data_IF_615985943714
#
_entry.id   IF_615985943714
#
_cell.length_a   1.000
_cell.length_b   1.000
_cell.length_c   1.000
_cell.angle_alpha   90.00
_cell.angle_beta   90.00
_cell.angle_gamma   90.00
#
_symmetry.space_group_name_H-M   'P 1'
#
loop_
_entity.id
_entity.type
_entity.pdbx_description
1 polymer ?
#
# COMPACT_ATOMS: atom_id res chain seq x y z
N UNK A 1 48.15 -20.82 31.92
CA UNK A 1 46.55 -19.68 31.46
C UNK A 1 46.53 -18.58 30.76
N UNK A 2 46.39 -18.68 29.28
CA UNK A 2 46.46 -17.23 28.42
C UNK A 2 44.43 -17.49 27.76
N UNK A 3 44.33 -15.94 27.85
CA UNK A 3 43.16 -15.96 27.28
C UNK A 3 42.70 -15.84 26.15
N UNK A 4 41.68 -16.92 25.74
CA UNK A 4 41.15 -16.56 24.10
C UNK A 4 40.73 -15.31 23.85
N UNK A 5 40.73 -15.43 22.66
CA UNK A 5 40.54 -14.14 22.24
C UNK A 5 39.04 -14.03 21.35
N UNK A 6 38.19 -14.25 21.91
CA UNK A 6 36.86 -14.08 20.75
C UNK A 6 36.82 -12.92 20.21
N UNK A 7 36.99 -13.37 18.61
CA UNK A 7 36.45 -11.80 17.65
C UNK A 7 35.41 -12.19 17.83
N UNK A 8 34.78 -10.71 18.04
CA UNK A 8 33.39 -10.92 17.69
C UNK A 8 33.79 -9.63 16.27
N UNK A 9 32.97 -10.54 15.16
CA UNK A 9 32.37 -10.67 14.23
C UNK A 9 31.33 -9.74 14.06
N UNK A 10 31.42 -8.61 13.26
CA UNK A 10 30.74 -7.20 13.49
C UNK A 10 30.24 -7.43 11.91
N UNK A 11 28.98 -7.91 11.99
CA UNK A 11 28.11 -7.94 10.70
C UNK A 11 27.50 -6.59 10.04
N UNK A 12 28.14 -6.23 9.53
CA UNK A 12 27.40 -4.74 8.74
C UNK A 12 26.68 -5.40 8.45
N UNK A 13 24.95 -4.95 8.87
CA UNK A 13 23.64 -5.14 8.34
C UNK A 13 23.58 -4.14 7.00
N UNK A 14 23.79 -4.51 5.97
CA UNK A 14 23.61 -2.93 5.30
C UNK A 14 21.98 -2.67 5.08
N UNK A 15 21.09 -1.35 5.37
CA UNK A 15 20.11 -0.86 5.36
C UNK A 15 19.16 -1.37 3.77
N UNK A 16 18.51 -1.93 3.84
CA UNK A 16 17.72 -2.38 2.62
C UNK A 16 17.40 -1.15 1.85
N UNK A 17 17.34 -1.66 0.83
CA UNK A 17 17.60 -0.17 -0.52
C UNK A 17 15.76 -0.26 -0.57
N UNK A 18 15.24 0.92 -1.11
CA UNK A 18 13.82 1.21 -1.74
C UNK A 18 13.90 -0.27 -3.29
N UNK A 19 12.80 -0.93 -3.09
CA UNK A 19 12.56 -2.12 -4.19
C UNK A 19 11.57 -1.15 -5.18
N UNK A 20 11.89 -1.44 -6.67
CA UNK A 20 10.94 -0.43 -7.51
C UNK A 20 10.75 -2.37 -8.25
N UNK A 21 9.34 -2.86 -8.30
CA UNK A 21 8.58 -4.05 -9.08
C UNK A 21 7.91 -3.47 -10.32
N UNK A 22 8.52 -3.40 -11.32
CA UNK A 22 7.81 -3.30 -13.06
C UNK A 22 6.76 -4.88 -12.77
N UNK A 23 5.84 -4.24 -13.88
CA UNK A 23 4.44 -5.54 -13.22
C UNK A 23 4.67 -6.42 -14.08
N UNK A 24 5.93 -7.34 -14.48
CA UNK A 24 6.05 -8.67 -15.05
C UNK A 24 6.12 -9.58 -13.61
N UNK A 25 5.58 -9.62 -12.75
CA UNK A 25 5.39 -10.24 -11.44
C UNK A 25 5.01 -9.88 -10.11
N UNK A 26 4.31 -10.73 -9.44
CA UNK A 26 2.92 -10.20 -8.49
C UNK A 26 4.03 -9.44 -7.68
N UNK A 27 3.36 -7.92 -7.86
CA UNK A 27 3.96 -7.01 -7.09
C UNK A 27 3.87 -6.76 -5.60
N UNK A 28 3.98 -6.70 -4.54
CA UNK A 28 3.58 -7.03 -3.33
C UNK A 28 2.72 -6.55 -3.08
N UNK A 29 1.45 -7.16 -2.87
CA UNK A 29 -0.06 -6.07 -2.00
C UNK A 29 0.52 -6.00 -0.17
N UNK A 30 -0.57 -4.95 -0.54
CA UNK A 30 -0.21 -4.23 1.25
C UNK A 30 -1.00 -4.82 2.09
N UNK A 31 -0.74 -5.12 3.45
CA UNK A 31 -1.43 -5.96 4.82
C UNK A 31 -2.58 -4.80 4.83
N UNK A 32 -2.18 -3.66 4.73
CA UNK A 32 -3.69 -2.69 5.05
C UNK A 32 -2.97 -1.42 4.31
N UNK A 33 -4.75 -1.08 3.54
CA UNK A 33 -4.69 0.60 2.90
C UNK A 33 -4.41 1.72 3.77
N UNK A 34 -3.32 2.31 3.85
CA UNK A 34 -3.67 3.55 4.91
C UNK A 34 -3.98 4.82 4.44
N UNK A 35 -3.88 5.13 3.05
CA UNK A 35 -4.54 6.07 1.91
C UNK A 35 -4.67 5.04 0.98
N UNK A 36 -6.39 5.39 0.90
CA UNK A 36 -7.07 5.54 -0.58
C UNK A 36 -7.38 6.91 -1.11
N UNK A 37 -8.03 7.16 -2.05
CA UNK A 37 -8.45 8.37 -2.91
C UNK A 37 -9.76 7.97 -3.20
N UNK A 38 -10.74 6.50 -2.68
CA UNK A 38 -12.15 6.55 -3.29
C UNK A 38 -13.47 7.29 -2.47
N UNK A 39 -12.85 7.96 -1.10
CA UNK A 39 -14.20 8.35 -0.13
C UNK A 39 -13.51 9.57 -0.80
N UNK A 40 -15.28 10.57 -0.80
CA UNK A 40 -15.57 11.67 -1.02
C UNK A 40 -15.04 12.44 0.22
N UNK A 41 -13.82 13.42 0.13
CA UNK A 41 -13.35 13.94 0.87
C UNK A 41 -11.80 13.77 1.57
N UNK A 42 -11.58 12.56 0.23
CA UNK A 42 -9.99 12.16 0.50
C UNK A 42 -8.86 13.53 0.06
N UNK A 43 -9.04 14.03 -0.89
CA UNK A 43 -8.66 15.33 -1.05
C UNK A 43 -8.42 16.16 -0.01
N UNK A 44 -9.36 16.41 0.86
CA UNK A 44 -9.72 17.47 2.19
C UNK A 44 -8.14 17.19 3.22
N UNK A 45 -7.78 15.89 3.49
CA UNK A 45 -6.77 15.83 4.12
C UNK A 45 -5.41 16.84 3.59
N UNK A 46 -4.72 16.87 2.01
CA UNK A 46 -3.69 16.97 1.50
C UNK A 46 -3.45 18.78 1.54
N UNK A 47 -2.39 18.93 1.90
CA UNK A 47 -1.92 20.49 2.00
C UNK A 47 -0.50 19.93 0.75
N UNK A 48 -0.33 21.72 0.07
CA UNK A 48 0.54 21.63 -0.74
C UNK A 48 1.85 22.40 -0.06
N UNK A 49 2.93 22.03 -0.43
CA UNK A 49 3.93 23.33 -0.30
C UNK A 49 5.19 23.97 -1.10
N UNK A 50 5.35 24.95 -1.85
CA UNK A 50 5.99 25.28 -2.91
C UNK A 50 7.26 25.81 -1.85
N UNK A 51 8.30 25.60 -3.12
CA UNK A 51 9.57 27.21 -2.72
C UNK A 51 9.61 27.93 -3.03
N UNK A 52 8.17 28.85 -3.04
CA UNK A 52 7.92 30.17 -3.06
C UNK A 52 8.27 31.26 -1.84
N UNK A 53 8.58 30.44 -0.74
CA UNK A 53 9.29 31.58 0.11
C UNK A 53 10.25 32.08 0.14
N UNK A 54 11.21 31.73 -0.75
CA UNK A 54 12.66 32.51 -1.45
C UNK A 54 12.61 32.61 -2.58
N UNK A 55 11.60 33.49 -3.46
CA UNK A 55 11.78 33.27 -4.46
C UNK A 55 11.37 32.44 -5.63
N UNK A 56 11.50 31.08 -5.13
CA UNK A 56 10.80 29.45 -5.63
C UNK A 56 9.66 30.38 -7.09
N UNK A 57 9.63 29.59 -7.61
CA UNK A 57 8.58 29.92 -8.86
C UNK A 57 8.34 28.17 -9.29
N UNK A 58 8.64 26.95 -8.77
CA UNK A 58 7.73 25.83 -8.86
C UNK A 58 5.98 26.17 -8.43
N UNK A 59 5.33 25.22 -9.20
CA UNK A 59 3.86 25.25 -9.06
C UNK A 59 3.48 23.37 -8.83
N UNK A 60 2.65 23.07 -8.21
CA UNK A 60 2.46 21.86 -7.80
C UNK A 60 1.19 21.83 -7.24
N UNK A 61 0.47 20.54 -7.14
CA UNK A 61 -0.54 20.12 -5.53
C UNK A 61 -1.14 18.94 -6.22
N UNK A 62 -2.15 18.85 -5.28
CA UNK A 62 -1.91 17.27 -5.59
C UNK A 62 -4.12 17.72 -6.42
N UNK A 63 -4.65 16.49 -6.87
CA UNK A 63 -6.03 16.86 -7.67
C UNK A 63 -6.17 15.28 -7.67
N UNK A 64 -7.65 15.34 -7.22
CA UNK A 64 -8.50 13.69 -7.30
C UNK A 64 -9.60 13.63 -8.56
N UNK A 65 -9.29 12.41 -8.81
CA UNK A 65 -10.68 12.38 -9.31
C UNK A 65 -10.25 10.35 -10.14
N UNK A 66 -12.05 9.70 -10.06
CA UNK A 66 -11.89 8.25 -10.61
C UNK A 66 -11.14 7.48 -9.22
N UNK A 67 -10.96 7.81 -8.14
CA UNK A 67 -10.10 6.87 -7.04
C UNK A 67 -8.99 7.05 -6.56
N UNK A 68 -8.03 8.22 -7.70
CA UNK A 68 -6.98 8.52 -7.68
C UNK A 68 -6.41 9.65 -7.28
N UNK A 69 -5.00 10.09 -6.84
CA UNK A 69 -4.68 11.57 -6.72
C UNK A 69 -3.51 11.46 -7.51
N UNK A 70 -3.78 12.39 -8.17
CA UNK A 70 -2.56 12.92 -9.37
C UNK A 70 -1.85 14.14 -8.45
N UNK A 71 -0.79 14.12 -8.28
CA UNK A 71 0.36 15.02 -8.24
C UNK A 71 1.02 15.72 -9.29
N UNK A 72 1.02 16.60 -9.47
CA UNK A 72 1.43 17.19 -11.11
C UNK A 72 1.47 18.71 -10.32
N UNK A 73 2.62 19.60 -11.64
CA UNK A 73 3.13 20.66 -11.65
C UNK A 73 3.79 20.68 -12.57
N UNK A 74 4.93 22.11 -12.18
CA UNK A 74 5.98 22.31 -12.96
C UNK A 74 7.60 22.72 -11.72
N UNK A 75 8.58 22.38 -12.35
CA UNK A 75 9.83 22.60 -11.29
C UNK A 75 10.35 23.70 -11.92
N UNK A 76 10.69 24.55 -10.96
CA UNK A 76 12.12 25.61 -11.36
C UNK A 76 12.71 25.44 -10.16
N UNK A 77 14.34 25.85 -10.97
CA UNK A 77 15.58 25.56 -9.46
C UNK A 77 15.60 26.74 -9.60
N UNK A 78 15.32 27.70 -10.39
CA UNK A 78 15.90 29.04 -9.71
C UNK A 78 15.34 29.90 -8.75
N UNK A 79 15.77 29.41 -7.31
CA UNK A 79 15.35 29.73 -5.95
C UNK A 79 14.58 28.41 -5.44
N UNK A 80 14.43 27.48 -5.78
CA UNK A 80 14.56 26.36 -4.83
C UNK A 80 14.51 24.93 -5.15
N UNK A 81 13.89 24.21 -6.76
CA UNK A 81 13.33 23.78 -7.35
C UNK A 81 12.27 22.26 -6.73
N UNK A 82 11.54 22.79 -6.00
CA UNK A 82 10.89 21.62 -5.21
C UNK A 82 9.03 21.89 -5.40
N UNK A 83 8.38 21.11 -5.29
CA UNK A 83 7.22 20.62 -4.95
C UNK A 83 6.24 19.38 -4.28
N UNK A 84 5.98 20.11 -3.04
CA UNK A 84 5.40 18.85 -2.26
C UNK A 84 4.02 18.98 -1.63
N UNK A 85 3.28 18.04 -1.55
CA UNK A 85 2.18 17.26 -0.89
C UNK A 85 2.20 16.74 0.54
N UNK A 86 1.51 17.28 1.66
CA UNK A 86 1.80 16.33 2.68
C UNK A 86 -0.18 15.91 3.25
N UNK A 87 -0.10 15.42 4.03
CA UNK A 87 -1.71 15.19 4.64
C UNK A 87 -1.01 15.80 5.88
N UNK A 88 -2.80 16.47 6.55
CA UNK A 88 -2.19 16.58 7.94
C UNK A 88 -2.19 16.06 8.73
N UNK A 89 -1.65 16.51 10.24
CA UNK A 89 -1.50 15.21 10.87
C UNK A 89 -2.51 14.37 11.49
N UNK A 90 -2.30 13.05 11.49
CA UNK A 90 -3.28 12.54 11.85
C UNK A 90 -2.41 11.15 12.76
N UNK A 91 -3.47 10.28 13.59
CA UNK A 91 -2.80 8.84 14.00
C UNK A 91 -2.42 8.09 13.08
N UNK A 92 -0.97 7.87 12.76
CA UNK A 92 -0.91 6.54 11.57
C UNK A 92 -0.48 5.03 12.00
N UNK A 93 -1.40 4.17 12.14
CA UNK A 93 -1.37 3.18 13.36
C UNK A 93 -0.85 2.38 12.69
N UNK A 94 0.49 2.75 11.96
CA UNK A 94 1.46 1.76 11.82
C UNK A 94 2.24 0.52 11.97
N UNK A 95 2.14 0.29 13.79
CA UNK A 95 2.71 -0.82 14.61
C UNK A 95 3.35 -0.88 14.00
N UNK A 96 3.70 -2.52 13.92
CA UNK A 96 4.87 -3.04 14.06
C UNK A 96 4.98 -3.45 12.19
N UNK A 97 4.12 -2.77 11.45
CA UNK A 97 5.38 -2.91 9.74
C UNK A 97 6.43 -2.30 9.93
N UNK A 98 6.41 -3.05 8.85
CA UNK A 98 7.99 -2.84 7.92
C UNK A 98 8.49 -1.86 7.12
N UNK A 99 7.25 -1.45 6.55
CA UNK A 99 7.24 -0.45 5.36
C UNK A 99 5.99 0.41 4.74
N UNK A 100 6.24 0.43 3.90
CA UNK A 100 4.95 1.54 2.43
C UNK A 100 5.22 0.81 1.78
N UNK A 101 4.13 0.49 0.92
CA UNK A 101 4.02 0.17 -0.45
C UNK A 101 2.80 1.55 -1.13
N UNK A 102 3.97 2.09 -2.25
CA UNK A 102 3.22 2.82 -2.96
C UNK A 102 2.74 2.60 -4.34
N UNK A 103 1.35 2.08 -4.81
CA UNK A 103 0.93 1.81 -6.25
C UNK A 103 1.08 3.09 -7.16
N UNK A 104 1.93 3.06 -8.06
CA UNK A 104 2.01 5.07 -8.86
C UNK A 104 2.15 4.89 -10.17
N UNK A 105 1.85 5.60 -10.73
CA UNK A 105 2.15 5.37 -12.19
C UNK A 105 3.07 6.83 -12.64
N UNK A 106 4.48 7.00 -12.83
CA UNK A 106 5.28 8.26 -13.16
C UNK A 106 5.26 8.82 -14.59
N UNK A 107 6.41 9.53 -14.13
CA UNK A 107 7.02 10.05 -15.48
C UNK A 107 7.82 10.29 -15.80
N UNK A 108 8.89 8.91 -15.18
CA UNK A 108 10.49 8.93 -15.04
C UNK A 108 10.84 9.74 -14.40
N UNK A 109 10.24 10.44 -13.80
CA UNK A 109 11.59 11.41 -12.20
C UNK A 109 11.27 10.75 -11.02
N UNK A 110 12.66 11.32 -10.05
CA UNK A 110 12.07 10.31 -8.99
C UNK A 110 11.59 11.19 -7.91
N UNK A 111 11.38 10.40 -7.10
CA UNK A 111 10.03 11.42 -5.98
C UNK A 111 10.84 10.68 -4.73
N UNK A 112 10.24 11.70 -3.70
CA UNK A 112 10.30 10.93 -2.34
C UNK A 112 9.34 10.98 -1.68
N UNK A 113 9.42 9.73 -0.88
CA UNK A 113 8.27 9.44 -0.26
C UNK A 113 8.53 10.64 1.76
N UNK A 114 7.74 10.63 2.58
CA UNK A 114 8.28 11.92 3.28
C UNK A 114 7.50 11.03 4.72
N UNK A 115 7.87 10.86 5.46
CA UNK A 115 7.28 10.93 6.78
C UNK A 115 7.70 11.56 7.73
N UNK A 116 6.64 12.24 9.11
CA UNK A 116 6.84 13.15 10.23
C UNK A 116 5.97 12.83 10.93
N UNK A 117 7.61 13.33 11.94
CA UNK A 117 6.82 12.94 13.40
C UNK A 117 7.11 13.93 14.45
N UNK A 118 6.69 14.01 15.49
CA UNK A 118 6.99 15.03 16.56
C UNK A 118 8.94 15.29 16.87
N UNK A 119 9.62 14.84 16.44
CA UNK A 119 11.02 14.71 16.24
C UNK A 119 11.60 16.15 15.49
N UNK A 120 12.17 16.59 16.76
CA UNK A 120 12.91 18.48 15.75
C UNK A 120 13.91 18.36 16.56
N UNK A 121 14.79 19.61 16.03
CA UNK A 121 16.29 20.32 15.91
C UNK A 121 16.12 21.16 16.37
N UNK A 122 15.68 21.82 17.23
CA UNK A 122 15.46 23.40 17.79
C UNK A 122 14.01 23.42 17.74
N UNK A 123 13.86 24.55 16.58
CA UNK A 123 12.18 25.11 16.54
C UNK A 123 12.20 24.38 14.59
N UNK A 124 12.74 23.78 14.30
CA UNK A 124 12.52 23.06 12.87
C UNK A 124 11.96 21.21 12.99
N UNK A 125 10.83 21.27 12.21
CA UNK A 125 10.52 19.60 12.34
C UNK A 125 11.41 18.81 11.69
N UNK A 126 11.26 17.67 12.08
CA UNK A 126 12.36 16.49 10.97
C UNK A 126 11.37 15.65 10.46
N UNK A 127 11.81 15.57 8.83
CA UNK A 127 10.90 14.60 7.71
C UNK A 127 12.07 13.62 7.30
N UNK A 128 11.71 12.63 7.52
CA UNK A 128 11.95 11.07 7.43
C UNK A 128 11.89 11.11 5.37
N UNK A 129 12.76 10.88 4.65
CA UNK A 129 12.48 10.33 3.44
C UNK A 129 13.22 9.48 2.86
N UNK A 130 12.43 8.89 2.22
CA UNK A 130 12.80 7.75 1.41
C UNK A 130 12.76 8.02 -0.61
N UNK A 131 13.85 8.01 -1.10
CA UNK A 131 13.76 8.43 -2.55
C UNK A 131 13.42 7.28 -2.96
N UNK A 132 12.60 7.27 -4.52
CA UNK A 132 11.99 6.28 -5.02
C UNK A 132 12.39 6.97 -6.62
N UNK A 133 12.29 6.10 -7.56
CA UNK A 133 11.94 6.43 -8.89
C UNK A 133 11.21 5.24 -9.35
N UNK A 134 10.71 6.31 -10.50
CA UNK A 134 9.54 5.81 -11.23
C UNK A 134 10.01 5.53 -13.06
N UNK A 135 8.89 4.70 -13.37
CA UNK A 135 9.11 4.65 -15.03
C UNK A 135 8.22 5.68 -15.10
N UNK A 136 8.91 6.25 -16.76
CA UNK A 136 8.26 6.53 -17.40
C UNK A 136 7.21 6.25 -18.71
N UNK A 137 6.96 4.97 -18.49
CA UNK A 137 5.88 4.20 -19.47
C UNK A 137 4.57 4.27 -19.45
N UNK A 138 4.40 4.91 -18.66
CA UNK A 138 3.01 5.12 -18.35
C UNK A 138 1.84 3.96 -17.97
N UNK A 139 2.64 2.93 -17.54
CA UNK A 139 2.20 1.41 -16.52
C UNK A 139 2.42 2.06 -14.66
N UNK A 140 1.52 1.46 -14.16
CA UNK A 140 1.06 1.11 -13.30
C UNK A 140 2.67 0.38 -12.12
N UNK A 141 3.00 0.55 -10.86
CA UNK A 141 4.59 -0.20 -10.35
C UNK A 141 3.98 0.32 -9.02
N UNK A 142 4.56 -0.84 -8.21
CA UNK A 142 4.63 -0.85 -7.14
C UNK A 142 5.62 -1.17 -6.39
N UNK A 143 5.71 0.85 -5.21
CA UNK A 143 7.32 0.57 -4.96
C UNK A 143 7.40 0.23 -3.42
N UNK A 144 8.19 -0.52 -3.24
CA UNK A 144 8.24 -0.95 -2.01
C UNK A 144 9.16 -0.22 -0.96
N UNK A 145 9.27 0.46 0.08
CA UNK A 145 9.73 1.76 0.84
C UNK A 145 9.80 0.82 2.66
N UNK A 146 10.73 0.11 2.60
CA UNK A 146 11.13 -0.28 4.31
C UNK A 146 11.26 1.14 4.82
N UNK A 147 10.67 1.41 5.91
CA UNK A 147 10.89 2.18 7.28
C UNK A 147 12.04 2.54 7.40
N UNK A 148 13.08 1.49 7.70
CA UNK A 148 14.77 1.66 7.51
C UNK A 148 15.50 2.62 6.52
N UNK A 149 14.59 2.44 5.58
CA UNK A 149 14.97 3.30 4.01
C UNK A 149 14.94 5.03 4.50
N UNK A 150 14.10 5.02 5.70
CA UNK A 150 13.74 6.45 5.59
C UNK A 150 15.09 7.52 6.44
N UNK A 151 15.80 8.07 5.79
CA UNK A 151 16.57 8.79 6.55
C UNK A 151 16.17 10.48 6.98
N UNK A 152 16.36 10.88 8.03
CA UNK A 152 16.00 11.71 8.78
C UNK A 152 16.89 13.17 8.04
N UNK A 153 15.84 13.92 7.44
CA UNK A 153 16.05 15.45 6.75
C UNK A 153 15.14 16.50 7.38
N UNK A 154 16.60 17.52 6.99
CA UNK A 154 15.75 18.76 7.68
C UNK A 154 16.55 19.85 6.29
N UNK A 155 15.92 20.58 5.82
CA UNK A 155 16.08 21.60 4.92
C UNK A 155 16.58 20.37 3.38
N UNK A 156 16.51 19.45 3.38
CA UNK A 156 16.97 18.73 2.16
C UNK A 156 18.52 17.86 2.37
N UNK A 157 18.82 18.15 3.87
CA UNK A 157 19.93 17.91 4.31
C UNK A 157 19.94 16.62 5.48
N UNK A 158 20.85 15.62 5.35
CA UNK A 158 21.04 14.38 6.28
C UNK A 158 20.89 14.54 7.42
N UNK A 159 20.25 14.30 8.12
CA UNK A 159 20.63 14.85 10.09
C UNK A 159 20.77 13.51 10.63
N UNK A 160 20.86 12.10 10.48
CA UNK A 160 20.87 10.98 10.89
C UNK A 160 22.21 10.94 12.64
N UNK A 161 23.18 11.74 12.23
CA UNK A 161 23.84 11.79 13.04
C UNK A 161 23.44 12.96 14.42
N UNK A 162 22.19 13.72 14.55
CA UNK A 162 21.88 14.21 15.49
C UNK A 162 20.14 14.15 15.99
N UNK A 163 19.56 12.88 15.39
CA UNK A 163 18.19 12.20 15.88
C UNK A 163 17.99 10.57 15.63
N UNK A 164 17.59 9.78 16.34
CA UNK A 164 17.46 8.74 16.21
C UNK A 164 16.68 8.65 14.71
N UNK A 165 16.79 7.23 14.12
CA UNK A 165 15.91 6.61 13.17
C UNK A 165 14.31 7.09 13.52
N UNK A 166 13.48 6.81 11.99
CA UNK A 166 12.23 6.52 12.23
C UNK A 166 11.50 5.46 12.94
N UNK A 167 10.59 5.72 13.78
CA UNK A 167 9.99 4.64 15.05
C UNK A 167 8.57 5.29 13.63
N UNK A 168 8.05 4.13 13.17
CA UNK A 168 6.43 4.09 12.42
C UNK A 168 5.37 4.53 13.18
N UNK A 169 5.28 4.23 14.51
CA UNK A 169 4.51 4.12 15.56
C UNK A 169 4.13 6.13 15.69
N UNK A 170 5.16 6.45 16.00
CA UNK A 170 5.16 8.16 16.17
C UNK A 170 4.94 8.83 14.83
N UNK A 171 4.49 7.88 13.62
CA UNK A 171 4.36 8.91 12.28
C UNK A 171 3.12 9.93 12.46
N UNK A 172 3.39 10.93 12.09
CA UNK A 172 1.83 11.78 12.22
C UNK A 172 1.34 12.21 10.67
N UNK A 173 2.10 12.99 9.71
CA UNK A 173 2.44 12.71 8.34
C UNK A 173 2.66 11.85 7.25
N UNK A 174 2.07 11.82 6.34
CA UNK A 174 2.66 11.52 5.50
C UNK A 174 2.83 12.30 3.97
N UNK A 175 4.09 12.35 3.48
CA UNK A 175 4.47 13.43 2.02
C UNK A 175 4.95 12.79 1.00
N UNK A 176 4.57 13.39 -0.36
CA UNK A 176 4.97 13.59 -1.72
C UNK A 176 5.99 14.80 -2.01
N UNK A 177 7.30 14.53 -2.33
CA UNK A 177 8.11 15.57 -2.77
C UNK A 177 8.39 15.27 -4.30
N UNK A 178 8.80 16.36 -5.39
CA UNK A 178 9.58 16.25 -6.16
C UNK A 178 10.34 17.58 -5.76
N UNK A 179 11.52 17.15 -5.79
CA UNK A 179 12.56 17.79 -5.43
C UNK A 179 14.22 17.27 -6.32
N UNK A 180 14.45 16.41 -7.46
CA UNK A 180 15.13 16.11 -7.98
C UNK A 180 16.39 16.61 -8.65
N UNK A 181 16.15 18.27 -8.74
CA UNK A 181 16.71 19.46 -9.25
C UNK A 181 16.77 19.39 -10.95
N UNK A 182 15.44 19.34 -11.77
CA UNK A 182 15.53 18.97 -12.47
C UNK A 182 14.09 20.28 -13.03
N UNK A 183 14.07 20.98 -14.22
CA UNK A 183 13.32 21.84 -14.11
C UNK A 183 12.27 21.52 -15.32
N UNK A 184 11.23 21.51 -15.38
CA UNK A 184 9.87 21.55 -16.09
C UNK A 184 8.74 20.67 -15.73
N UNK A 185 7.85 19.89 -16.35
CA UNK A 185 7.00 19.37 -15.75
C UNK A 185 7.10 18.31 -14.91
N UNK A 186 5.77 18.00 -14.27
CA UNK A 186 5.97 16.46 -13.44
C UNK A 186 4.85 16.04 -12.88
N UNK A 187 4.55 14.55 -13.10
CA UNK A 187 3.42 14.02 -12.76
C UNK A 187 3.26 12.81 -12.15
N UNK A 188 2.51 12.36 -11.20
CA UNK A 188 2.34 11.02 -10.54
C UNK A 188 0.96 10.67 -9.85
N UNK A 189 0.76 9.90 -10.66
CA UNK A 189 -0.26 9.34 -10.25
C UNK A 189 -0.21 8.35 -9.39
N UNK A 190 -1.49 7.84 -8.12
CA UNK A 190 -1.07 7.44 -6.97
C UNK A 190 -2.63 6.49 -6.91
N UNK A 191 -2.56 5.29 -6.97
CA UNK A 191 -3.94 4.39 -6.94
C UNK A 191 -4.25 4.77 -4.77
N UNK A 192 -3.04 4.20 -4.13
CA UNK A 192 -3.08 3.96 -3.13
C UNK A 192 -1.67 4.04 -2.04
N UNK A 193 -1.82 4.28 -0.80
CA UNK A 193 -0.75 4.24 0.35
C UNK A 193 -0.66 3.08 1.03
N UNK A 194 -0.56 1.88 0.93
CA UNK A 194 -0.59 0.43 2.18
C UNK A 194 0.59 0.46 3.31
N UNK A 195 0.62 -0.16 4.06
CA UNK A 195 1.68 -0.92 4.84
C UNK A 195 2.05 -2.38 4.54
N UNK A 196 3.27 -2.68 5.11
CA UNK A 196 3.53 -4.09 4.93
C UNK A 196 4.43 -4.70 5.92
N UNK A 197 4.39 -5.76 6.34
CA UNK A 197 5.19 -6.45 6.96
C UNK A 197 5.73 -7.63 6.44
N UNK A 198 7.50 -7.60 6.68
CA UNK A 198 7.69 -9.17 5.80
C UNK A 198 7.36 -10.26 6.66
N UNK A 199 7.51 -11.16 6.10
CA UNK A 199 6.78 -12.27 6.65
C UNK A 199 8.25 -12.60 7.32
N UNK A 200 8.82 -12.88 8.45
CA UNK A 200 9.59 -13.75 9.45
C UNK A 200 9.41 -14.95 8.69
N UNK A 201 10.22 -15.77 8.57
CA UNK A 201 10.13 -17.06 8.06
C UNK A 201 10.48 -17.59 9.55
N UNK A 202 9.48 -17.65 10.57
CA UNK A 202 9.40 -18.48 11.87
C UNK A 202 9.36 -19.60 11.52
N UNK A 203 11.04 -20.58 12.17
CA UNK A 203 11.12 -21.86 12.29
C UNK A 203 9.92 -22.31 13.20
N UNK A 204 8.90 -22.89 12.83
CA UNK A 204 7.76 -23.41 13.43
C UNK A 204 8.46 -24.30 15.05
N UNK A 205 7.65 -23.53 15.66
CA UNK A 205 7.95 -24.31 17.40
C UNK A 205 5.88 -24.29 17.48
N UNK A 206 5.42 -25.30 17.73
CA UNK A 206 4.00 -25.47 17.82
C UNK A 206 3.03 -24.89 18.50
N UNK A 207 1.86 -24.32 18.69
CA UNK A 207 1.39 -23.88 20.08
C UNK A 207 0.23 -23.14 19.46
N UNK A 208 -0.94 -23.95 19.40
CA UNK A 208 -2.53 -23.59 20.22
C UNK A 208 -3.43 -22.68 18.62
N UNK A 209 -3.95 -23.76 17.80
CA UNK A 209 -5.24 -23.64 17.32
C UNK A 209 -6.46 -22.78 17.66
N UNK A 210 -6.95 -21.73 17.46
CA UNK A 210 -8.36 -21.38 17.72
C UNK A 210 -9.04 -19.54 17.43
N UNK A 211 -8.14 -19.04 17.39
CA UNK A 211 -8.43 -17.51 17.10
C UNK A 211 -8.00 -16.94 15.73
N UNK A 212 -7.52 -18.02 14.67
CA UNK A 212 -6.94 -17.43 13.51
C UNK A 212 -8.46 -17.43 12.06
N UNK A 213 -9.47 -18.25 12.64
CA UNK A 213 -9.89 -18.71 11.47
C UNK A 213 -11.08 -17.54 11.73
N UNK A 214 -11.63 -17.33 12.98
CA UNK A 214 -12.91 -16.33 13.21
C UNK A 214 -12.25 -14.74 12.12
N UNK A 215 -10.60 -14.37 12.43
CA UNK A 215 -10.27 -13.15 11.80
C UNK A 215 -9.96 -13.55 10.11
N UNK A 216 -9.67 -14.50 9.74
CA UNK A 216 -9.80 -15.03 8.43
C UNK A 216 -10.64 -15.08 7.57
N UNK A 217 -12.17 -15.59 8.22
CA UNK A 217 -13.33 -15.48 7.91
C UNK A 217 -13.76 -13.33 7.67
N UNK A 218 -13.41 -13.09 8.87
CA UNK A 218 -14.10 -11.75 8.80
C UNK A 218 -13.52 -10.97 7.77
N UNK A 219 -11.99 -11.34 7.22
CA UNK A 219 -11.31 -10.66 6.28
C UNK A 219 -11.57 -10.94 4.45
N UNK A 220 -11.96 -12.39 4.83
CA UNK A 220 -12.81 -13.12 3.39
C UNK A 220 -14.04 -12.33 3.12
N UNK A 221 -14.69 -11.65 4.18
CA UNK A 221 -15.87 -11.52 3.55
C UNK A 221 -15.94 -10.37 3.57
N UNK A 222 -14.91 -9.09 4.04
CA UNK A 222 -14.75 -7.91 3.65
C UNK A 222 -14.25 -8.09 2.20
N UNK A 223 -13.34 -8.73 1.46
CA UNK A 223 -12.89 -8.87 0.15
C UNK A 223 -14.16 -8.88 -0.52
N UNK A 224 -15.30 -10.02 -0.16
CA UNK A 224 -16.01 -10.55 -1.04
C UNK A 224 -16.89 -9.59 -1.21
N UNK A 225 -17.59 -8.62 0.08
CA UNK A 225 -18.29 -7.47 0.03
C UNK A 225 -18.01 -6.90 -1.13
N UNK A 226 -16.47 -5.91 -0.93
CA UNK A 226 -16.08 -4.86 -1.61
C UNK A 226 -15.98 -5.45 -3.16
N UNK A 227 -15.33 -6.55 -3.39
CA UNK A 227 -15.33 -6.96 -4.75
C UNK A 227 -16.86 -7.03 -5.32
N UNK A 228 -17.82 -7.04 -4.97
CA UNK A 228 -19.58 -7.61 -4.93
C UNK A 228 -19.74 -5.94 -5.33
N UNK A 229 -19.64 -5.35 -4.52
CA UNK A 229 -20.03 -3.86 -4.54
C UNK A 229 -19.40 -2.62 -5.74
N UNK A 230 -17.93 -3.05 -6.21
CA UNK A 230 -17.47 -2.53 -7.20
C UNK A 230 -17.75 -3.21 -8.37
N UNK A 231 -17.75 -4.69 -8.56
CA UNK A 231 -17.70 -5.42 -9.73
C UNK A 231 -19.38 -5.42 -10.03
N UNK A 232 -20.34 -5.36 -9.49
CA UNK A 232 -21.97 -5.00 -9.69
C UNK A 232 -22.14 -3.62 -10.31
N UNK A 233 -21.14 -2.64 -9.51
CA UNK A 233 -21.08 -0.90 -10.48
C UNK A 233 -20.90 -1.65 -11.90
N UNK A 234 -19.74 -2.07 -12.33
CA UNK A 234 -19.64 -2.18 -13.41
C UNK A 234 -20.31 -3.13 -14.28
N UNK A 235 -21.25 -4.39 -13.76
CA UNK A 235 -22.13 -5.22 -14.63
C UNK A 235 -22.75 -4.13 -15.07
N UNK A 236 -23.52 -2.98 -14.05
CA UNK A 236 -24.71 -2.69 -14.04
C UNK A 236 -24.10 -0.98 -15.40
N UNK A 237 -23.34 -0.94 -15.37
CA UNK A 237 -22.40 -0.10 -16.16
C UNK A 237 -22.47 -0.41 -17.78
N UNK A 238 -22.29 -1.80 -18.08
CA UNK A 238 -22.59 -2.34 -18.81
C UNK A 238 -21.08 -2.83 -19.45
N UNK A 239 -20.17 -2.92 -18.21
CA UNK A 239 -18.69 -3.31 -18.46
C UNK A 239 -18.45 -4.42 -17.42
N UNK A 240 -19.14 -5.57 -18.23
CA UNK A 240 -19.34 -6.90 -17.57
C UNK A 240 -18.46 -7.57 -17.40
N UNK A 241 -16.62 -7.64 -18.75
CA UNK A 241 -15.55 -7.85 -18.56
C UNK A 241 -14.93 -7.44 -17.61
N UNK A 242 -14.95 -5.76 -17.41
CA UNK A 242 -14.54 -5.22 -16.18
C UNK A 242 -15.16 -5.87 -14.51
N UNK A 243 -16.22 -6.36 -14.53
CA UNK A 243 -16.71 -7.33 -13.47
C UNK A 243 -16.47 -8.18 -12.95
N UNK A 244 -16.00 -9.29 -14.12
CA UNK A 244 -15.54 -10.42 -14.03
C UNK A 244 -13.92 -10.69 -13.58
N UNK A 245 -13.42 -9.57 -14.21
CA UNK A 245 -11.88 -9.62 -13.88
C UNK A 245 -11.66 -9.02 -12.10
N UNK A 246 -12.92 -8.51 -11.67
CA UNK A 246 -12.83 -7.77 -10.39
C UNK A 246 -12.53 -8.97 -9.65
N UNK A 247 -14.29 -9.56 -9.87
CA UNK A 247 -14.02 -10.70 -9.25
C UNK A 247 -13.51 -11.83 -9.29
N UNK A 248 -12.42 -12.65 -10.53
CA UNK A 248 -11.66 -13.05 -10.72
C UNK A 248 -10.33 -12.90 -9.73
N UNK A 249 -10.21 -11.56 -9.66
CA UNK A 249 -8.42 -11.40 -9.12
C UNK A 249 -9.39 -11.44 -7.07
N UNK A 250 -10.28 -10.99 -7.11
CA UNK A 250 -11.06 -11.03 -5.60
C UNK A 250 -10.95 -13.05 -5.31
N UNK A 251 -11.49 -13.60 -6.13
CA UNK A 251 -11.18 -15.23 -5.56
C UNK A 251 -10.13 -15.98 -5.66
N UNK A 252 -9.38 -15.17 -6.98
CA UNK A 252 -7.77 -15.58 -6.66
C UNK A 252 -6.70 -15.18 -5.35
N UNK A 253 -7.41 -13.95 -4.66
CA UNK A 253 -6.30 -13.54 -3.59
C UNK A 253 -7.43 -14.18 -2.67
N UNK A 254 -8.46 -14.53 -2.63
CA UNK A 254 -8.79 -15.36 -1.33
C UNK A 254 -8.26 -17.11 -1.12
N UNK A 255 -7.88 -17.74 -2.35
CA UNK A 255 -7.62 -19.11 -2.38
C UNK A 255 -6.18 -18.82 -1.90
N UNK A 256 -6.27 -17.65 -1.78
CA UNK A 256 -4.17 -17.44 -1.36
C UNK A 256 -4.15 -16.88 0.13
N UNK A 257 -5.14 -17.00 0.61
CA UNK A 257 -5.07 -15.88 1.73
C UNK A 257 -4.32 -16.48 3.22
N UNK A 258 -2.96 -15.90 3.75
CA UNK A 258 -2.73 -15.98 4.69
C UNK A 258 -3.46 -16.40 6.23
N UNK A 259 -3.16 -17.55 6.75
CA UNK A 259 -3.88 -18.07 7.60
C UNK A 259 -5.43 -19.03 7.11
N UNK A 260 -5.02 -19.15 5.94
CA UNK A 260 -6.21 -19.98 5.50
C UNK A 260 -7.68 -20.11 5.47
N UNK A 261 -8.19 -20.21 4.59
CA UNK A 261 -9.82 -20.19 4.50
C UNK A 261 -10.45 -21.62 4.80
N UNK A 262 -11.36 -21.82 4.97
CA UNK A 262 -12.13 -23.49 5.33
C UNK A 262 -11.68 -23.96 3.99
N UNK A 263 -11.31 -25.76 3.99
CA UNK A 263 -11.28 -26.37 2.57
C UNK A 263 -12.53 -26.14 1.63
N UNK A 264 -13.51 -25.87 2.24
CA UNK A 264 -14.77 -25.91 1.82
C UNK A 264 -15.07 -24.57 0.97
N UNK A 265 -14.66 -23.34 1.39
CA UNK A 265 -14.51 -22.38 1.20
C UNK A 265 -13.73 -22.14 -0.19
N UNK A 266 -12.70 -22.82 0.02
CA UNK A 266 -11.47 -22.87 -1.00
C UNK A 266 -12.06 -23.55 -1.90
N UNK A 267 -12.72 -24.52 -2.04
CA UNK A 267 -13.19 -25.69 -3.30
C UNK A 267 -14.18 -24.62 -3.92
N UNK A 268 -14.97 -24.17 -3.37
CA UNK A 268 -16.03 -23.74 -3.92
C UNK A 268 -15.67 -22.47 -4.90
N UNK A 269 -14.64 -21.01 -4.44
CA UNK A 269 -13.98 -20.26 -5.14
C UNK A 269 -12.93 -20.88 -6.17
N UNK A 270 -12.30 -22.18 -5.76
CA UNK A 270 -11.31 -22.66 -7.14
C UNK A 270 -12.53 -23.78 -7.93
N UNK A 271 -13.59 -23.84 -7.57
CA UNK A 271 -14.74 -24.37 -8.57
C UNK A 271 -15.47 -23.03 -9.44
N UNK A 272 -15.15 -22.25 -9.24
CA UNK A 272 -16.38 -20.67 -9.42
C UNK A 272 -15.12 -20.30 -10.48
N UNK A 273 -13.79 -20.25 -10.03
CA UNK A 273 -12.39 -19.51 -11.05
C UNK A 273 -12.44 -20.59 -12.01
N UNK A 274 -12.37 -22.12 -12.23
CA UNK A 274 -12.55 -23.07 -12.84
C UNK A 274 -14.14 -23.05 -14.10
N UNK A 275 -15.15 -22.77 -13.68
CA UNK A 275 -16.09 -22.54 -14.09
C UNK A 275 -15.97 -21.14 -15.11
N UNK A 276 -15.36 -19.97 -14.51
CA UNK A 276 -15.46 -18.70 -15.68
C UNK A 276 -14.51 -19.20 -15.86
N UNK A 277 -13.51 -19.23 -16.26
CA UNK A 277 -12.22 -19.56 -17.42
C UNK A 277 -13.02 -20.45 -18.22
N UNK A 278 -13.71 -21.05 -18.52
CA UNK A 278 -14.60 -21.97 -19.42
C UNK A 278 -15.47 -20.97 -20.16
N UNK A 279 -16.16 -20.03 -19.48
CA UNK A 279 -16.73 -18.68 -20.43
C UNK A 279 -16.72 -18.28 -21.03
N UNK A 280 -17.37 -18.13 -22.25
CA UNK A 280 -16.69 -17.25 -23.77
C UNK A 280 -17.64 -15.70 -23.51
N UNK A 281 -18.33 -15.62 -22.63
CA UNK A 281 -19.24 -14.57 -22.72
C UNK A 281 -18.95 -13.98 -21.37
N UNK A 282 -18.57 -12.92 -21.54
CA UNK A 282 -18.41 -11.96 -20.49
C UNK A 282 -19.26 -11.61 -19.25
N UNK A 283 -20.68 -11.38 -19.57
CA UNK A 283 -21.99 -11.27 -19.12
C UNK A 283 -21.89 -13.23 -17.75
N UNK A 284 -21.74 -13.98 -18.90
CA UNK A 284 -22.15 -15.70 -18.13
C UNK A 284 -20.48 -16.00 -16.75
N UNK A 285 -19.43 -15.47 -17.49
CA UNK A 285 -17.93 -15.55 -17.02
C UNK A 285 -18.55 -14.78 -15.57
N UNK A 286 -19.18 -13.47 -15.12
CA UNK A 286 -19.20 -12.74 -14.61
C UNK A 286 -20.30 -13.15 -13.64
N UNK A 287 -21.61 -14.00 -14.16
CA UNK A 287 -22.69 -14.41 -12.86
C UNK A 287 -21.98 -16.12 -12.34
N UNK A 288 -21.16 -16.82 -13.48
CA UNK A 288 -20.50 -17.71 -12.84
C UNK A 288 -19.53 -17.13 -11.97
N UNK A 289 -18.64 -16.22 -11.69
CA UNK A 289 -17.59 -16.05 -10.30
C UNK A 289 -18.35 -15.58 -9.28
N UNK A 290 -19.70 -14.74 -9.25
CA UNK A 290 -20.53 -14.24 -9.18
C UNK A 290 -21.39 -15.72 -7.33
N UNK A 291 -21.61 -16.49 -8.32
CA UNK A 291 -22.23 -17.59 -7.85
C UNK A 291 -21.39 -17.99 -6.66
N UNK A 292 -19.64 -18.34 -7.30
CA UNK A 292 -19.35 -18.99 -6.58
C UNK A 292 -18.98 -18.24 -5.44
N UNK A 293 -18.61 -16.84 -5.38
CA UNK A 293 -18.27 -15.59 -4.23
C UNK A 293 -19.68 -15.78 -3.15
N UNK A 294 -20.86 -16.20 -3.88
CA UNK A 294 -22.09 -16.32 -3.18
C UNK A 294 -22.52 -17.67 -2.31
N UNK A 295 -21.90 -18.66 -2.91
CA UNK A 295 -21.59 -19.97 -2.22
C UNK A 295 -20.32 -19.72 -1.10
N UNK A 296 -19.61 -19.33 -1.04
CA UNK A 296 -18.13 -19.01 -0.12
C UNK A 296 -18.86 -17.86 0.63
N UNK A 297 -19.07 -17.08 0.56
CA UNK A 297 -19.97 -16.15 1.85
C UNK A 297 -21.01 -17.01 2.33
N UNK A 298 -22.41 -17.79 2.08
CA UNK A 298 -22.91 -18.99 2.95
C UNK A 298 -22.24 -19.75 3.76
N UNK A 299 -20.91 -20.22 3.45
CA UNK A 299 -20.27 -21.20 3.82
C UNK A 299 -19.43 -20.50 4.99
N UNK A 300 -19.23 -19.33 5.20
CA UNK A 300 -18.16 -18.00 6.36
C UNK A 300 -19.37 -18.00 6.78
N UNK A 301 -20.29 -17.57 7.01
CA UNK A 301 -21.39 -17.23 7.60
C UNK A 301 -22.35 -17.98 8.70
N UNK A 302 -22.49 -19.23 7.32
CA UNK A 302 -23.40 -20.17 8.37
C UNK A 302 -22.23 -21.10 9.35
N UNK A 303 -21.20 -21.13 9.27
CA UNK A 303 -20.21 -21.49 10.71
C UNK A 303 -20.27 -20.31 11.45
N UNK A 304 -20.82 -19.30 11.95
CA UNK A 304 -21.44 -18.31 13.25
C UNK A 304 -22.18 -18.51 13.73
N UNK A 305 -23.05 -19.38 13.30
CA UNK A 305 -24.73 -19.95 13.77
C UNK A 305 -23.94 -20.85 14.87
N UNK A 306 -24.66 -20.58 16.74
CA UNK A 306 -24.45 -21.00 16.97
C UNK A 306 -25.28 -22.37 16.96
N UNK A 307 -25.48 -23.71 17.21
CA UNK A 307 -26.30 -24.92 17.21
C UNK A 307 -27.48 -24.72 18.26
N UNK A 308 -28.60 -24.15 17.84
CA UNK A 308 -29.78 -23.72 18.67
C UNK A 308 -30.06 -25.17 18.99
N UNK A 309 -30.03 -26.37 20.17
CA UNK A 309 -30.44 -27.23 20.14
C UNK A 309 -31.83 -27.99 19.61
N UNK A 310 -31.22 -29.11 18.85
CA UNK A 310 -32.42 -30.02 19.07
C UNK A 310 -32.87 -30.66 20.86
N UNK A 311 -34.00 -30.42 21.08
CA UNK A 311 -34.48 -31.03 21.84
C UNK A 311 -35.95 -30.84 21.56
#
# INVERSE_FOLDING_TARGET
MLPVLMSVVAVLSSAPAAGVSSDDGAAPLPDRIVVGFLDEGAGERWVTVNDGVMGGRSTGGPSFAEGLMTFSGVTNTNGGGFSSIRTRPAEWAFGDADGLLFRVRGDGRKYIAAVTTDTRIGSWDVSYWAEFQTTGDGEWQTVTLPFASFVPTMFGEDVSGRVAALDPREAETLGLYIYDKKDGPFKLDVAWIGSYTEAVAEVSESGSLGAGSADAASRALAVMELAIERGAARFNAGEQGACADIYEVAMRSLTLMPGGLDAGVVEALERGLAAGGREHDQTSRAWAYRRAMDEAFVLLTEREAPMAGAD
#
